data_IF_099401170749
#
_entry.id   IF_099401170749
#
_cell.length_a   1.000
_cell.length_b   1.000
_cell.length_c   1.000
_cell.angle_alpha   90.00
_cell.angle_beta   90.00
_cell.angle_gamma   90.00
#
_symmetry.space_group_name_H-M   'P 1'
#
loop_
_entity.id
_entity.type
_entity.pdbx_description
1 polymer ?
#
# COMPACT_ATOMS: atom_id res chain seq x y z
N UNK A 1 19.76 24.91 -26.57
CA UNK A 1 19.19 24.49 -26.04
C UNK A 1 19.14 23.01 -26.64
N UNK A 2 19.48 21.88 -25.79
CA UNK A 2 19.42 20.47 -26.26
C UNK A 2 18.39 19.94 -25.88
N UNK A 3 17.52 19.81 -26.32
CA UNK A 3 16.03 18.35 -25.97
C UNK A 3 17.22 16.61 -25.88
N UNK A 4 17.52 17.29 -24.79
CA UNK A 4 17.75 15.38 -24.25
C UNK A 4 17.03 14.30 -24.59
N UNK A 5 16.93 14.00 -25.30
CA UNK A 5 16.74 12.10 -25.62
C UNK A 5 16.13 11.32 -24.80
N UNK A 6 15.02 10.73 -24.27
CA UNK A 6 14.70 10.45 -23.02
C UNK A 6 15.67 9.11 -22.74
N UNK A 7 16.39 8.67 -23.48
CA UNK A 7 17.16 7.13 -23.04
C UNK A 7 18.23 7.60 -23.18
N UNK A 8 19.32 8.83 -22.40
CA UNK A 8 20.18 9.06 -22.23
C UNK A 8 20.69 9.06 -20.67
N UNK A 9 19.41 9.78 -20.35
CA UNK A 9 19.73 9.89 -18.98
C UNK A 9 19.41 8.59 -17.76
N UNK A 10 20.62 8.83 -16.77
CA UNK A 10 20.38 7.78 -16.00
C UNK A 10 19.30 7.38 -15.19
N UNK A 11 18.94 6.55 -14.74
CA UNK A 11 17.57 6.02 -14.49
C UNK A 11 17.76 7.04 -13.31
N UNK A 12 18.03 7.41 -12.11
CA UNK A 12 17.67 8.23 -10.88
C UNK A 12 17.48 9.46 -11.40
N UNK A 13 17.45 9.75 -12.75
CA UNK A 13 16.76 11.34 -13.59
C UNK A 13 15.63 11.43 -14.15
N UNK A 14 15.57 10.10 -14.47
CA UNK A 14 13.68 9.73 -15.00
C UNK A 14 12.32 10.27 -13.77
N UNK A 15 11.55 10.72 -14.85
CA UNK A 15 10.80 11.54 -13.87
C UNK A 15 11.21 13.03 -12.95
N UNK A 16 12.22 13.29 -13.10
CA UNK A 16 12.70 14.32 -12.70
C UNK A 16 13.42 15.62 -13.39
N UNK A 17 12.60 16.32 -12.61
CA UNK A 17 12.86 17.95 -13.61
C UNK A 17 13.85 18.73 -13.48
N UNK A 18 14.49 18.71 -14.69
CA UNK A 18 15.55 19.52 -15.03
C UNK A 18 16.19 19.99 -14.05
N UNK A 19 15.99 21.29 -13.65
CA UNK A 19 16.00 21.79 -11.94
C UNK A 19 16.41 20.77 -10.91
N UNK A 20 16.09 19.67 -10.49
CA UNK A 20 16.01 18.84 -9.19
C UNK A 20 16.79 17.64 -9.41
N UNK A 21 17.35 17.70 -10.86
CA UNK A 21 18.28 16.29 -11.09
C UNK A 21 19.42 16.11 -10.07
N UNK A 22 20.29 15.32 -9.97
CA UNK A 22 21.41 15.52 -9.17
C UNK A 22 22.42 15.00 -10.10
N UNK A 23 24.12 14.95 -9.99
CA UNK A 23 24.94 13.93 -11.01
C UNK A 23 24.71 12.57 -10.34
N UNK A 24 24.86 12.80 -9.07
CA UNK A 24 25.34 11.45 -8.78
C UNK A 24 23.89 10.95 -8.10
N UNK A 25 23.55 9.25 -8.03
CA UNK A 25 22.70 8.65 -7.41
C UNK A 25 22.36 8.86 -6.54
N UNK A 26 21.13 9.34 -5.85
CA UNK A 26 20.67 9.47 -4.30
C UNK A 26 20.58 8.15 -3.58
N UNK A 27 21.61 8.15 -2.48
CA UNK A 27 21.43 6.74 -1.62
C UNK A 27 20.38 6.31 -1.31
N UNK A 28 18.84 6.52 -1.25
CA UNK A 28 17.87 5.60 -1.56
C UNK A 28 17.51 4.98 -2.64
N UNK A 29 18.49 5.37 -3.75
CA UNK A 29 18.44 4.19 -4.65
C UNK A 29 19.79 3.74 -4.95
N UNK A 30 20.36 3.68 -4.53
CA UNK A 30 21.91 2.68 -4.52
C UNK A 30 21.78 1.37 -4.38
N UNK A 31 20.79 0.66 -3.96
CA UNK A 31 20.46 -0.36 -3.72
C UNK A 31 19.23 -1.13 -3.79
N UNK A 32 18.40 -0.65 -5.21
CA UNK A 32 17.34 -1.52 -5.68
C UNK A 32 17.53 -2.60 -6.46
N UNK A 33 15.87 -3.28 -6.27
CA UNK A 33 16.18 -4.02 -6.66
C UNK A 33 16.11 -4.33 -7.98
N UNK A 34 16.66 -5.45 -8.67
CA UNK A 34 16.10 -5.45 -10.48
C UNK A 34 14.59 -4.85 -10.58
N UNK A 35 13.98 -5.33 -10.11
CA UNK A 35 12.19 -5.01 -10.55
C UNK A 35 12.25 -3.66 -10.08
N UNK A 36 12.74 -2.96 -8.98
CA UNK A 36 12.26 -1.65 -8.48
C UNK A 36 12.96 -0.68 -9.54
N UNK A 37 14.33 -1.06 -9.57
CA UNK A 37 15.30 -0.09 -10.80
C UNK A 37 14.74 -0.46 -12.19
N UNK A 38 13.96 -1.08 -12.51
CA UNK A 38 13.61 -1.08 -13.80
C UNK A 38 12.18 -0.51 -13.50
N UNK A 39 11.37 -0.24 -12.63
CA UNK A 39 9.98 0.58 -12.58
C UNK A 39 10.73 2.01 -12.49
N UNK A 40 11.35 2.42 -11.68
CA UNK A 40 11.86 3.80 -11.73
C UNK A 40 13.13 4.44 -13.26
N UNK A 41 13.20 3.83 -14.07
CA UNK A 41 13.60 3.41 -15.18
C UNK A 41 12.73 4.02 -15.97
N UNK A 42 11.12 3.48 -15.71
CA UNK A 42 10.44 4.08 -16.55
C UNK A 42 9.67 5.20 -16.76
N UNK A 43 9.42 6.45 -17.93
CA UNK A 43 8.61 7.45 -17.83
C UNK A 43 7.35 7.29 -17.34
N UNK A 44 6.60 8.52 -16.73
CA UNK A 44 5.21 8.05 -15.76
C UNK A 44 4.55 7.70 -17.21
N UNK A 45 4.68 8.11 -18.25
CA UNK A 45 3.61 8.35 -19.51
C UNK A 45 3.99 7.31 -19.98
N UNK A 46 4.54 6.33 -19.99
CA UNK A 46 4.47 4.95 -20.25
C UNK A 46 3.88 3.82 -19.36
N UNK A 47 3.37 4.56 -17.99
CA UNK A 47 2.75 3.67 -16.84
C UNK A 47 1.30 3.45 -17.80
N UNK A 48 1.07 2.34 -17.23
CA UNK A 48 -0.10 2.08 -17.22
C UNK A 48 -1.16 1.77 -16.13
N UNK A 49 -2.03 3.09 -16.21
CA UNK A 49 -2.86 2.95 -14.75
C UNK A 49 -3.58 1.73 -15.03
N UNK A 50 -3.89 0.94 -13.68
CA UNK A 50 -4.69 -0.11 -14.04
C UNK A 50 -6.55 0.33 -13.25
N UNK A 51 -7.16 -0.29 -14.28
CA UNK A 51 -8.33 -0.26 -14.59
C UNK A 51 -9.17 -1.58 -13.58
N UNK A 52 -10.62 -0.60 -12.89
CA UNK A 52 -11.15 -1.30 -11.88
C UNK A 52 -11.18 -3.01 -12.15
N UNK A 53 -11.91 -3.39 -13.67
CA UNK A 53 -11.70 -4.92 -13.96
C UNK A 53 -10.52 -5.94 -13.46
N UNK A 54 -9.13 -4.72 -14.10
CA UNK A 54 -8.13 -5.15 -13.94
C UNK A 54 -7.49 -5.67 -12.61
N UNK A 55 -8.01 -4.66 -11.76
CA UNK A 55 -7.52 -4.81 -10.09
C UNK A 55 -8.39 -6.13 -10.12
N UNK A 56 -9.62 -5.94 -10.49
CA UNK A 56 -10.31 -7.50 -9.71
C UNK A 56 -10.00 -9.03 -10.55
N UNK A 57 -9.23 -8.56 -11.69
CA UNK A 57 -8.30 -9.90 -12.04
C UNK A 57 -7.31 -10.17 -11.61
N UNK A 58 -6.44 -9.23 -11.05
CA UNK A 58 -5.25 -9.48 -10.31
C UNK A 58 -5.60 -10.30 -8.83
N UNK A 59 -6.30 -9.74 -8.62
CA UNK A 59 -6.68 -10.12 -7.02
C UNK A 59 -7.27 -11.62 -7.01
N UNK A 60 -8.27 -12.06 -8.14
CA UNK A 60 -8.71 -12.81 -8.28
C UNK A 60 -8.00 -14.04 -8.67
N UNK A 61 -6.72 -13.47 -9.25
CA UNK A 61 -6.04 -14.52 -9.88
C UNK A 61 -4.64 -15.09 -9.05
N UNK A 62 -4.67 -14.13 -7.55
CA UNK A 62 -4.12 -14.18 -6.44
C UNK A 62 -2.14 -13.49 -7.66
N UNK A 63 -2.46 -12.47 -7.98
CA UNK A 63 -1.25 -11.87 -8.69
C UNK A 63 -0.76 -10.63 -8.32
N UNK A 64 -0.83 -10.42 -7.13
CA UNK A 64 -0.54 -9.58 -6.31
C UNK A 64 0.47 -8.96 -6.52
N UNK A 65 1.91 -9.63 -6.88
CA UNK A 65 3.29 -9.10 -7.24
C UNK A 65 3.08 -7.93 -8.56
N UNK A 66 1.69 -8.44 -9.29
CA UNK A 66 1.84 -7.35 -10.92
C UNK A 66 0.99 -5.94 -10.29
N UNK A 67 0.89 -5.71 -8.86
CA UNK A 67 0.73 -4.34 -8.28
C UNK A 67 1.52 -3.76 -8.57
N UNK A 68 1.91 -2.24 -9.13
CA UNK A 68 3.17 -1.78 -8.97
C UNK A 68 2.47 0.15 -8.75
N UNK A 69 3.43 0.73 -7.93
CA UNK A 69 2.97 2.24 -7.67
C UNK A 69 3.95 2.89 -9.58
N UNK A 70 3.26 3.72 -9.66
CA UNK A 70 3.35 4.90 -10.71
C UNK A 70 5.12 4.89 -10.21
N UNK A 71 6.43 5.36 -11.82
CA UNK A 71 7.41 5.59 -11.28
C UNK A 71 7.89 6.46 -10.31
N UNK A 72 7.30 7.48 -10.44
CA UNK A 72 7.62 8.90 -9.71
C UNK A 72 7.14 8.39 -8.27
N UNK A 73 5.89 8.11 -8.14
CA UNK A 73 5.37 7.95 -6.80
C UNK A 73 6.46 6.45 -5.96
N UNK A 74 6.99 5.84 -6.56
CA UNK A 74 8.04 4.56 -6.12
C UNK A 74 8.84 5.40 -5.45
N UNK A 75 9.62 6.13 -6.60
CA UNK A 75 10.68 7.21 -6.39
C UNK A 75 10.18 8.08 -5.08
N UNK A 76 9.24 8.29 -4.89
CA UNK A 76 9.32 9.20 -3.62
C UNK A 76 8.74 8.53 -2.36
N UNK A 77 8.31 7.21 -2.32
CA UNK A 77 7.87 6.18 -1.93
C UNK A 77 9.43 5.56 -1.12
N UNK A 78 10.23 5.54 -1.82
CA UNK A 78 11.48 5.00 -1.43
C UNK A 78 12.45 6.06 -1.11
N UNK A 79 11.93 7.36 -1.26
CA UNK A 79 12.75 8.68 -0.48
C UNK A 79 12.40 8.99 0.67
N UNK A 80 11.05 8.74 0.94
CA UNK A 80 10.62 8.50 2.28
C UNK A 80 10.77 8.02 3.13
N UNK A 81 10.66 6.40 2.95
CA UNK A 81 11.14 5.19 3.69
C UNK A 81 12.47 5.38 3.99
N UNK A 82 13.86 5.91 2.92
CA UNK A 82 14.82 5.99 3.46
C UNK A 82 15.12 7.10 4.68
N UNK A 83 14.59 8.86 4.37
CA UNK A 83 14.56 9.21 5.62
C UNK A 83 13.64 8.77 6.83
N UNK A 84 12.13 8.16 7.17
CA UNK A 84 11.52 7.56 7.98
C UNK A 84 12.88 6.93 8.74
N UNK A 85 13.18 5.58 8.05
CA UNK A 85 14.45 4.44 8.75
C UNK A 85 15.07 5.50 9.44
N UNK A 86 16.21 7.14 8.82
CA UNK A 86 16.57 7.48 9.74
C UNK A 86 16.76 7.95 10.76
N UNK A 87 15.16 8.63 11.04
CA UNK A 87 14.51 9.46 11.82
C UNK A 87 13.62 8.25 12.92
N UNK A 88 13.21 7.25 12.52
CA UNK A 88 12.22 6.35 13.75
C UNK A 88 13.24 5.20 13.65
N UNK A 89 14.28 4.85 12.82
CA UNK A 89 14.75 3.44 12.73
C UNK A 89 14.31 2.62 12.37
N UNK A 90 13.31 2.40 12.29
CA UNK A 90 12.48 1.60 10.95
C UNK A 90 10.98 2.33 10.84
N UNK A 91 10.34 1.69 9.36
CA UNK A 91 9.36 1.47 9.03
C UNK A 91 8.21 0.84 9.79
N UNK A 92 7.92 0.58 10.66
CA UNK A 92 7.49 -0.55 12.16
C UNK A 92 7.09 0.31 13.36
N UNK A 93 8.40 1.61 13.65
CA UNK A 93 8.18 1.76 14.68
C UNK A 93 7.43 3.55 14.16
N UNK A 94 7.74 3.94 13.12
CA UNK A 94 6.68 4.79 12.65
C UNK A 94 5.47 4.63 12.58
N UNK A 95 4.75 3.87 12.00
CA UNK A 95 3.95 2.74 11.92
C UNK A 95 2.70 2.73 13.43
N UNK A 96 3.61 2.29 14.25
CA UNK A 96 2.95 2.52 15.32
C UNK A 96 2.82 3.65 16.47
N UNK A 97 3.69 4.30 16.41
CA UNK A 97 3.60 5.65 16.88
C UNK A 97 3.13 6.56 16.37
N UNK A 98 3.15 6.88 14.93
CA UNK A 98 2.28 8.04 14.72
C UNK A 98 1.35 7.53 13.47
N UNK A 99 1.01 6.43 13.15
CA UNK A 99 -0.14 5.80 12.87
C UNK A 99 -1.18 4.91 13.36
N UNK A 100 -0.68 4.12 14.10
CA UNK A 100 -1.66 3.25 15.05
C UNK A 100 -1.84 3.93 15.84
N UNK A 101 -1.09 4.45 16.71
CA UNK A 101 -0.98 4.72 18.44
C UNK A 101 -1.10 3.65 19.34
N UNK A 102 -0.86 2.35 18.74
CA UNK A 102 -0.55 1.50 19.68
C UNK A 102 0.35 0.66 20.82
N UNK A 103 0.45 0.70 22.15
CA UNK A 103 1.85 0.68 22.41
C UNK A 103 2.19 -1.34 22.60
N UNK A 104 3.61 -1.08 22.49
CA UNK A 104 4.26 -2.37 22.89
C UNK A 104 4.25 -2.95 24.00
N UNK A 105 3.54 -4.35 24.45
CA UNK A 105 3.26 -5.45 23.37
C UNK A 105 1.86 -5.02 22.87
N UNK A 106 1.74 -5.40 21.70
CA UNK A 106 0.08 -5.26 20.78
C UNK A 106 -0.36 -6.35 21.41
N UNK A 107 -1.30 -6.22 22.01
CA UNK A 107 -2.55 -7.43 22.78
C UNK A 107 -4.11 -6.81 21.90
N UNK A 108 -4.68 -7.75 21.35
CA UNK A 108 -6.34 -7.74 20.86
C UNK A 108 -7.04 -7.78 22.58
N UNK A 109 -7.89 -7.14 22.59
CA UNK A 109 -8.80 -7.09 23.69
C UNK A 109 -9.86 -8.16 23.55
N UNK A 110 -10.03 -8.42 22.15
CA UNK A 110 -11.19 -9.57 22.00
C UNK A 110 -10.54 -10.96 21.13
N UNK A 111 -11.36 -11.38 20.49
CA UNK A 111 -10.97 -12.54 19.21
C UNK A 111 -11.24 -11.75 17.91
N UNK A 112 -10.16 -12.44 17.26
CA UNK A 112 -10.33 -11.69 15.36
C UNK A 112 -12.04 -11.12 15.66
N UNK A 113 -12.22 -9.71 14.79
CA UNK A 113 -12.90 -8.95 14.18
C UNK A 113 -14.35 -8.69 15.52
N UNK A 114 -14.18 -9.06 16.54
CA UNK A 114 -15.40 -8.34 17.27
C UNK A 114 -15.23 -7.10 18.68
N UNK A 115 -13.52 -6.79 18.62
CA UNK A 115 -13.60 -5.75 19.10
C UNK A 115 -12.61 -4.34 18.18
N UNK A 116 -13.61 -3.17 18.14
CA UNK A 116 -13.65 -2.19 16.89
C UNK A 116 -12.19 -1.59 17.57
N UNK A 117 -11.65 -1.66 18.87
CA UNK A 117 -10.58 -1.46 19.09
C UNK A 117 -9.32 -2.08 18.91
N UNK A 118 -9.63 -3.08 18.08
CA UNK A 118 -8.37 -3.92 18.05
C UNK A 118 -8.18 -3.97 16.10
N UNK A 119 -9.35 -2.96 15.77
CA UNK A 119 -8.54 -2.87 14.42
C UNK A 119 -8.78 -1.27 13.83
N UNK A 120 -7.96 -0.59 12.98
CA UNK A 120 -7.67 0.38 12.63
C UNK A 120 -7.86 0.90 10.75
N UNK A 121 -8.71 1.30 10.15
CA UNK A 121 -9.21 1.72 8.88
C UNK A 121 -7.69 2.85 8.34
N UNK A 122 -7.05 2.79 7.73
CA UNK A 122 -6.24 4.12 7.80
C UNK A 122 -6.18 3.92 5.63
N UNK A 123 -6.26 5.43 5.34
CA UNK A 123 -5.59 5.19 3.79
C UNK A 123 -4.30 4.62 3.43
N UNK A 124 -4.03 3.75 2.64
CA UNK A 124 -2.76 3.36 1.99
C UNK A 124 -2.12 4.67 1.46
N UNK A 125 -0.58 4.90 2.24
CA UNK A 125 0.03 5.87 2.20
C UNK A 125 0.84 6.34 0.57
N UNK A 126 0.73 4.93 0.19
CA UNK A 126 1.41 4.83 -0.80
C UNK A 126 0.60 3.68 -1.81
N UNK A 127 -0.29 4.81 -2.20
CA UNK A 127 -1.45 3.38 -2.87
C UNK A 127 -0.70 3.22 -4.29
N UNK A 128 -0.87 1.79 -5.25
CA UNK A 128 -0.64 1.89 -6.55
C UNK A 128 -1.38 2.68 -7.62
N UNK A 129 -0.38 2.30 -8.90
CA UNK A 129 -0.90 2.72 -10.01
C UNK A 129 -2.38 2.71 -10.43
N UNK A 130 -3.48 2.94 -9.90
CA UNK A 130 -4.12 2.47 -9.97
C UNK A 130 -5.57 3.77 -10.52
N UNK A 131 -6.78 3.58 -10.69
CA UNK A 131 -7.76 3.88 -11.55
C UNK A 131 -7.90 5.22 -9.79
N UNK A 132 -7.83 6.48 -10.28
CA UNK A 132 -8.09 7.43 -9.20
C UNK A 132 -9.41 7.32 -8.18
N UNK A 133 -10.53 6.59 -9.02
CA UNK A 133 -11.93 6.23 -8.24
C UNK A 133 -11.58 5.16 -7.93
N UNK A 134 -10.16 4.68 -7.43
CA UNK A 134 -10.12 3.34 -6.74
C UNK A 134 -9.80 3.69 -5.07
N UNK A 135 -10.20 3.93 -4.27
CA UNK A 135 -9.69 4.13 -2.79
C UNK A 135 -9.20 2.82 -2.04
N UNK A 136 -7.65 3.17 -1.67
CA UNK A 136 -6.95 1.93 -1.41
C UNK A 136 -6.88 2.29 0.23
N UNK A 137 -7.47 1.51 0.83
CA UNK A 137 -7.57 1.41 2.38
C UNK A 137 -6.44 0.32 3.07
N UNK A 138 -6.23 0.46 3.83
CA UNK A 138 -5.42 -0.46 4.75
C UNK A 138 -6.08 -0.61 6.20
N UNK A 139 -6.44 -2.43 6.24
CA UNK A 139 -7.07 -2.25 7.79
C UNK A 139 -6.07 -3.37 8.51
N UNK A 140 -5.79 -2.53 9.80
CA UNK A 140 -4.81 -3.08 10.52
C UNK A 140 -5.14 -3.86 11.79
N UNK A 141 -4.63 -4.71 11.94
CA UNK A 141 -5.18 -5.75 13.07
C UNK A 141 -4.42 -5.55 14.39
N UNK A 142 -4.69 -5.76 15.52
CA UNK A 142 -3.97 -6.39 16.88
C UNK A 142 -3.80 -7.84 17.30
N UNK A 143 -4.60 -8.48 16.20
CA UNK A 143 -4.46 -9.82 16.29
C UNK A 143 -4.17 -10.35 15.03
N UNK A 144 -3.39 -11.63 14.91
CA UNK A 144 -2.92 -12.47 14.02
C UNK A 144 -4.27 -12.61 12.77
N UNK A 145 -3.81 -12.77 11.66
CA UNK A 145 -4.42 -13.12 10.28
C UNK A 145 -3.71 -14.29 9.82
N UNK A 146 -4.16 -15.82 10.40
CA UNK A 146 -3.40 -16.94 10.09
C UNK A 146 -3.06 -17.29 8.55
N UNK A 147 -2.08 -17.75 8.80
CA UNK A 147 -1.92 -18.43 7.29
C UNK A 147 -1.40 -19.86 7.31
N UNK A 148 -2.11 -20.52 6.11
CA UNK A 148 -1.68 -21.86 5.68
C UNK A 148 -0.12 -22.42 5.81
N UNK A 149 0.79 -22.91 6.68
CA UNK A 149 1.85 -23.19 6.67
C UNK A 149 2.43 -24.02 5.21
N UNK A 150 1.44 -24.65 4.42
CA UNK A 150 2.26 -25.15 3.05
C UNK A 150 1.67 -24.31 2.31
N UNK A 151 0.96 -22.97 2.05
CA UNK A 151 1.04 -22.53 0.79
C UNK A 151 1.10 -20.75 0.95
N UNK A 152 1.46 -20.74 2.06
CA UNK A 152 2.03 -19.11 2.11
C UNK A 152 0.82 -18.01 2.40
N UNK A 153 -0.50 -18.28 2.07
CA UNK A 153 -2.04 -17.94 1.91
C UNK A 153 -2.60 -17.90 2.92
N UNK A 154 -3.43 -16.88 3.41
CA UNK A 154 -4.80 -17.41 4.78
C UNK A 154 -5.07 -18.54 4.70
N UNK A 155 -5.08 -19.38 5.73
CA UNK A 155 -6.09 -20.26 6.07
C UNK A 155 -7.62 -20.10 5.65
N UNK A 156 -8.50 -21.27 5.41
CA UNK A 156 -9.59 -20.91 4.64
C UNK A 156 -10.65 -20.19 5.68
N UNK A 157 -10.38 -20.42 7.05
CA UNK A 157 -11.35 -19.93 8.20
C UNK A 157 -10.92 -18.01 8.88
N UNK A 158 -9.62 -17.83 8.31
CA UNK A 158 -8.79 -16.63 8.32
C UNK A 158 -9.81 -16.17 7.16
N UNK A 159 -9.30 -15.89 5.90
CA UNK A 159 -10.02 -16.01 5.27
C UNK A 159 -11.97 -16.03 4.97
N UNK A 160 -12.34 -16.56 5.59
CA UNK A 160 -14.35 -16.42 6.09
C UNK A 160 -14.29 -15.52 6.93
N UNK A 161 -13.55 -15.25 8.10
CA UNK A 161 -14.43 -14.16 9.32
C UNK A 161 -13.03 -12.92 8.55
N UNK A 162 -12.59 -12.75 7.50
CA UNK A 162 -11.94 -11.17 6.57
C UNK A 162 -13.26 -10.81 5.49
N UNK A 163 -13.92 -11.96 4.68
CA UNK A 163 -14.99 -11.87 4.06
C UNK A 163 -16.27 -11.08 4.79
N UNK A 164 -16.45 -12.28 5.56
CA UNK A 164 -17.42 -11.46 7.23
C UNK A 164 -17.14 -10.01 7.23
N UNK A 165 -16.07 -9.76 7.56
CA UNK A 165 -15.66 -8.39 8.42
C UNK A 165 -15.69 -7.30 6.80
N UNK A 166 -15.38 -7.63 5.82
CA UNK A 166 -15.03 -6.97 4.79
C UNK A 166 -16.91 -6.84 4.28
N UNK A 167 -17.38 -7.73 3.87
CA UNK A 167 -19.40 -7.91 3.71
C UNK A 167 -19.76 -6.50 4.34
N UNK A 168 -19.81 -7.12 6.17
CA UNK A 168 -20.68 -6.26 7.05
C UNK A 168 -19.96 -4.71 6.91
N UNK A 169 -18.79 -4.09 7.07
CA UNK A 169 -18.45 -3.31 7.18
C UNK A 169 -17.73 -2.43 5.78
N UNK A 170 -17.58 -2.75 4.59
CA UNK A 170 -17.72 -2.01 3.55
C UNK A 170 -18.53 -2.49 2.43
N UNK A 171 -18.67 -3.63 1.78
CA UNK A 171 -19.73 -4.47 1.11
C UNK A 171 -21.51 -3.58 1.49
N UNK A 172 -21.85 -3.63 2.74
CA UNK A 172 -23.09 -3.30 2.87
C UNK A 172 -23.36 -1.53 2.55
N UNK A 173 -22.21 -1.00 2.71
CA UNK A 173 -22.16 0.80 2.50
C UNK A 173 -21.76 1.04 1.09
N UNK A 174 -20.78 0.46 0.48
CA UNK A 174 -19.94 0.55 -1.10
C UNK A 174 -20.97 -0.49 -2.44
N UNK A 175 -21.25 -1.19 -1.61
CA UNK A 175 -22.29 -2.55 -2.74
C UNK A 175 -20.72 -3.61 -3.07
N UNK A 176 -21.08 -4.56 -2.74
CA UNK A 176 -20.37 -5.51 -2.90
C UNK A 176 -19.62 -6.17 -4.31
N UNK A 177 -19.99 -5.90 -4.98
CA UNK A 177 -19.62 -5.39 -6.39
C UNK A 177 -18.12 -4.86 -6.35
N UNK A 178 -18.37 -3.69 -5.69
CA UNK A 178 -17.41 -2.73 -5.72
C UNK A 178 -16.17 -2.66 -4.47
N UNK A 179 -16.06 -3.49 -3.98
CA UNK A 179 -15.26 -4.37 -2.84
C UNK A 179 -14.29 -5.03 -3.03
N UNK A 180 -13.37 -4.96 -3.22
CA UNK A 180 -11.94 -6.46 -3.06
C UNK A 180 -11.05 -6.13 -1.74
N UNK A 181 -10.79 -7.05 -1.89
CA UNK A 181 -9.50 -7.18 -0.68
C UNK A 181 -8.47 -8.09 -0.95
N UNK A 182 -7.03 -8.10 -0.59
CA UNK A 182 -5.97 -8.73 -0.65
C UNK A 182 -5.32 -8.95 0.49
N UNK A 183 -4.55 -9.68 1.18
CA UNK A 183 -3.68 -9.75 1.71
C UNK A 183 -2.22 -9.63 1.52
N UNK A 184 -1.14 -9.39 1.53
CA UNK A 184 -0.09 -9.63 1.11
C UNK A 184 1.04 -10.48 1.64
N UNK A 185 1.84 -11.52 0.79
CA UNK A 185 2.18 -12.84 1.27
C UNK A 185 3.16 -12.82 1.99
N UNK A 186 3.46 -13.27 3.13
CA UNK A 186 4.70 -12.87 4.17
C UNK A 186 6.02 -12.40 3.64
N UNK A 187 6.71 -12.65 2.05
CA UNK A 187 7.74 -12.21 1.26
C UNK A 187 7.31 -10.83 0.78
N UNK A 188 6.03 -10.39 0.82
CA UNK A 188 5.93 -9.22 -0.17
C UNK A 188 5.60 -7.67 1.30
N UNK A 189 5.58 -8.67 2.25
CA UNK A 189 4.96 -7.44 3.83
C UNK A 189 6.44 -6.98 3.73
N UNK A 190 6.15 -5.24 3.75
CA UNK A 190 6.93 -4.62 4.38
C UNK A 190 7.06 -4.35 6.22
N UNK A 191 6.13 -4.74 6.91
CA UNK A 191 5.76 -4.65 8.32
C UNK A 191 5.63 -6.08 8.54
N UNK A 192 6.33 -6.63 9.73
CA UNK A 192 5.89 -8.10 9.92
C UNK A 192 5.64 -8.49 11.54
N UNK A 193 5.48 -7.07 11.78
CA UNK A 193 4.99 -7.32 13.39
C UNK A 193 3.21 -7.01 13.62
N UNK A 194 3.12 -6.17 12.88
CA UNK A 194 1.62 -5.85 12.75
C UNK A 194 0.55 -6.36 11.15
N UNK A 195 -0.35 -7.05 11.99
CA UNK A 195 -0.88 -7.64 10.49
C UNK A 195 -1.88 -7.12 10.17
N UNK A 196 -2.15 -6.56 8.61
CA UNK A 196 -2.96 -6.12 7.65
C UNK A 196 -3.40 -6.59 6.44
N UNK A 197 -4.30 -6.26 5.94
CA UNK A 197 -5.20 -6.35 4.52
C UNK A 197 -5.27 -5.04 3.77
N UNK A 198 -5.34 -5.40 2.48
CA UNK A 198 -6.24 -4.21 1.98
C UNK A 198 -7.19 -4.42 1.61
N UNK A 199 -7.98 -3.42 1.37
CA UNK A 199 -9.31 -2.90 0.84
C UNK A 199 -9.47 -2.05 -0.09
N UNK A 200 -9.99 -2.50 -1.51
CA UNK A 200 -10.05 -1.47 -2.47
C UNK A 200 -11.41 -1.43 -2.16
N UNK A 201 -12.25 -0.40 -2.50
CA UNK A 201 -13.40 0.39 -2.89
C UNK A 201 -13.51 0.82 -4.03
N UNK A 202 -14.38 0.70 -4.87
CA UNK A 202 -14.76 1.69 -6.57
C UNK A 202 -15.63 2.56 -6.16
N UNK A 203 -15.16 3.80 -6.36
CA UNK A 203 -16.17 4.92 -6.40
C UNK A 203 -17.15 5.20 -5.06
N UNK A 204 -16.29 5.09 -4.26
CA UNK A 204 -17.29 4.98 -3.11
C UNK A 204 -17.91 6.62 -2.36
N UNK A 205 -18.56 6.49 -1.47
CA UNK A 205 -19.05 7.85 -1.20
C UNK A 205 -17.79 8.65 -0.45
N UNK A 206 -17.71 9.70 -0.79
CA UNK A 206 -16.35 10.52 0.50
C UNK A 206 -16.68 10.27 1.70
N UNK A 207 -17.93 10.90 1.85
CA UNK A 207 -18.37 10.73 3.87
C UNK A 207 -18.15 9.68 4.05
N UNK A 208 -18.84 8.50 2.99
CA UNK A 208 -18.48 7.02 4.32
C UNK A 208 -16.87 6.64 4.32
N UNK A 209 -15.85 7.19 3.61
CA UNK A 209 -14.38 7.28 3.50
C UNK A 209 -13.87 8.03 4.63
N UNK A 210 -14.35 9.17 4.62
CA UNK A 210 -13.75 9.48 5.66
C UNK A 210 -14.55 9.51 7.40
N UNK A 211 -15.61 9.04 7.32
CA UNK A 211 -15.85 8.40 8.38
C UNK A 211 -14.92 7.33 9.36
N UNK A 212 -14.89 6.26 8.14
CA UNK A 212 -14.36 4.74 8.44
C UNK A 212 -13.04 5.20 8.69
N UNK A 213 -12.21 6.18 7.60
CA UNK A 213 -10.99 6.51 8.06
C UNK A 213 -10.45 7.41 9.22
N UNK A 214 -11.85 7.79 9.86
CA UNK A 214 -11.59 8.88 10.91
C UNK A 214 -10.96 10.24 10.59
N UNK A 215 -11.17 10.50 9.39
CA UNK A 215 -10.63 12.16 8.42
C UNK A 215 -8.99 11.54 8.54
N UNK A 216 -8.77 10.47 8.46
CA UNK A 216 -7.00 10.01 7.95
C UNK A 216 -6.82 10.85 6.75
N UNK A 217 -5.60 10.81 6.44
CA UNK A 217 -5.07 11.73 5.10
C UNK A 217 -3.80 10.59 4.94
N UNK A 218 -3.49 10.21 3.54
CA UNK A 218 -2.33 9.73 3.14
C UNK A 218 -1.42 10.16 3.00
N UNK A 219 -0.23 9.95 3.53
CA UNK A 219 1.00 10.65 3.29
C UNK A 219 1.93 10.74 2.02
N UNK A 220 1.43 10.60 1.09
CA UNK A 220 1.43 11.03 -0.38
C UNK A 220 0.61 12.34 -0.31
N UNK A 221 -0.26 12.55 -0.17
CA UNK A 221 -0.64 13.83 0.09
C UNK A 221 -0.24 14.96 0.79
N UNK A 222 0.21 14.78 2.03
CA UNK A 222 1.42 15.61 2.70
C UNK A 222 2.77 16.09 2.21
N UNK A 223 3.16 15.09 1.49
CA UNK A 223 4.39 15.22 1.59
C UNK A 223 4.89 15.87 -0.09
#
# INVERSE_FOLDING_TARGET
MGSLNPTDSPYWQINVPVSLRTADCPAFLLDLSAKDKGIISTPDSQYHVLTWPEVQLIISRNRIDLFQRVPSELRRYLAYNWELRQKYGSVMEFVLQERLGWEVPIAAEGKPFEEKTDIKVLWNDWPYGIDERIVHLVVWTKFELEDDPKTDDLTEEARAKINEYVDEVFGKRAGKENVIWFKNWKSLKSVHAVEHFHVMLFDPDPDFVREITNGDVPLSRKV
#
